data_IF_882674460323
#
_entry.id   IF_882674460323
#
_cell.length_a   1.000
_cell.length_b   1.000
_cell.length_c   1.000
_cell.angle_alpha   90.00
_cell.angle_beta   90.00
_cell.angle_gamma   90.00
#
_symmetry.space_group_name_H-M   'P 1'
#
loop_
_entity.id
_entity.type
_entity.pdbx_description
1 polymer ?
#
# COMPACT_ATOMS: atom_id res chain seq x y z
N UNK A 1 -55.58 1.24 8.68
CA UNK A 1 -54.67 1.01 7.36
C UNK A 1 -53.67 2.32 6.65
N UNK A 2 -53.70 3.46 7.19
CA UNK A 2 -52.64 4.34 6.88
C UNK A 2 -51.49 3.80 7.38
N UNK A 3 -51.31 4.07 8.83
CA UNK A 3 -49.76 3.69 9.43
C UNK A 3 -49.05 2.56 8.54
N UNK A 4 -49.63 1.25 8.56
CA UNK A 4 -48.96 0.38 7.21
C UNK A 4 -48.34 0.80 6.15
N UNK A 5 -48.97 1.46 5.47
CA UNK A 5 -48.29 1.84 3.82
C UNK A 5 -47.35 2.94 4.48
N UNK A 6 -47.30 3.58 5.55
CA UNK A 6 -46.06 4.61 5.82
C UNK A 6 -44.83 3.77 5.94
N UNK A 7 -45.07 3.01 7.15
CA UNK A 7 -43.41 1.84 7.24
C UNK A 7 -43.37 1.03 5.73
N UNK A 8 -44.38 0.29 5.20
CA UNK A 8 -43.76 0.05 4.16
C UNK A 8 -42.87 0.84 2.97
N UNK A 9 -43.56 2.00 3.01
CA UNK A 9 -42.80 3.19 2.16
C UNK A 9 -40.94 3.55 3.21
N UNK A 10 -41.18 3.76 3.94
CA UNK A 10 -39.81 3.90 4.37
C UNK A 10 -39.11 2.89 4.41
N UNK A 11 -39.42 1.40 4.19
CA UNK A 11 -38.78 0.24 4.29
C UNK A 11 -38.08 0.02 2.72
N UNK A 12 -39.05 0.59 1.81
CA UNK A 12 -38.56 0.40 0.61
C UNK A 12 -37.33 1.26 0.59
N UNK A 13 -37.83 2.78 0.73
CA UNK A 13 -36.39 4.18 0.69
C UNK A 13 -35.42 3.58 0.98
N UNK A 14 -35.54 2.76 2.11
CA UNK A 14 -34.24 2.53 2.72
C UNK A 14 -33.47 1.19 1.85
N UNK A 15 -34.14 0.39 1.80
CA UNK A 15 -33.73 -0.55 1.02
C UNK A 15 -33.16 -0.14 -0.37
N UNK A 16 -33.53 0.21 -1.15
CA UNK A 16 -33.36 1.40 -2.33
C UNK A 16 -31.88 2.21 -2.15
N UNK A 17 -31.60 3.14 -0.90
CA UNK A 17 -30.80 2.88 -0.34
C UNK A 17 -29.90 2.48 -0.72
N UNK A 18 -30.04 1.03 0.04
CA UNK A 18 -28.65 0.37 0.33
C UNK A 18 -28.18 -0.50 -0.76
N UNK A 19 -29.51 -0.72 -1.18
CA UNK A 19 -28.73 -1.17 -2.91
C UNK A 19 -28.35 0.00 -3.68
N UNK A 20 -28.57 0.87 -3.53
CA UNK A 20 -27.46 1.84 -4.84
C UNK A 20 -26.19 2.11 -4.02
N UNK A 21 -26.31 2.22 -2.53
CA UNK A 21 -25.26 2.06 -1.89
C UNK A 21 -23.74 0.73 -2.32
N UNK A 22 -24.57 -0.46 -2.22
CA UNK A 22 -24.08 -1.54 -2.33
C UNK A 22 -23.56 -1.79 -4.21
N UNK A 23 -24.35 -1.32 -5.24
CA UNK A 23 -23.96 -0.83 -6.26
C UNK A 23 -22.74 -0.18 -6.31
N UNK A 24 -22.67 0.90 -5.93
CA UNK A 24 -22.01 2.05 -6.34
C UNK A 24 -20.06 1.51 -5.67
N UNK A 25 -20.53 1.38 -4.16
CA UNK A 25 -19.62 0.90 -3.32
C UNK A 25 -18.68 -0.43 -4.19
N UNK A 26 -19.34 -1.22 -5.08
CA UNK A 26 -18.89 -2.89 -5.70
C UNK A 26 -18.07 -1.36 -7.14
N UNK A 27 -19.05 -0.81 -8.00
CA UNK A 27 -18.15 -0.28 -8.78
C UNK A 27 -17.08 0.76 -8.73
N UNK A 28 -17.12 1.56 -7.41
CA UNK A 28 -15.89 1.88 -6.63
C UNK A 28 -14.48 1.04 -6.96
N UNK A 29 -14.88 -0.65 -6.23
CA UNK A 29 -13.61 -1.28 -5.84
C UNK A 29 -13.68 -1.32 -7.12
N UNK A 30 -13.89 -1.35 -7.99
CA UNK A 30 -13.44 -1.92 -9.72
C UNK A 30 -12.85 -0.59 -10.45
N UNK A 31 -12.74 0.07 -9.51
CA UNK A 31 -12.56 1.74 -10.22
C UNK A 31 -10.56 1.95 -9.45
N UNK A 32 -9.94 1.19 -10.03
CA UNK A 32 -8.09 1.45 -9.71
C UNK A 32 -7.52 3.05 -10.39
N UNK A 33 -7.31 3.48 -9.64
CA UNK A 33 -6.75 4.63 -9.41
C UNK A 33 -5.79 5.00 -9.59
N UNK A 34 -4.99 5.59 -10.42
CA UNK A 34 -3.56 6.16 -10.74
C UNK A 34 -3.25 7.65 -10.25
N UNK A 35 -2.45 7.27 -8.82
CA UNK A 35 -1.70 9.12 -8.86
C UNK A 35 -0.45 9.24 -8.71
N UNK A 36 -0.21 10.62 -9.21
CA UNK A 36 1.09 10.47 -9.18
C UNK A 36 1.39 11.97 -8.15
N UNK A 37 2.58 11.51 -7.07
CA UNK A 37 2.64 12.44 -6.49
C UNK A 37 4.19 12.73 -6.69
N UNK A 38 5.06 14.07 -6.65
CA UNK A 38 6.00 14.71 -6.74
C UNK A 38 6.93 14.28 -5.06
N UNK A 39 7.41 13.48 -4.95
CA UNK A 39 8.84 13.84 -3.84
C UNK A 39 10.13 14.80 -4.07
N UNK A 40 9.86 15.81 -3.16
CA UNK A 40 10.96 17.05 -3.80
C UNK A 40 11.90 17.27 -2.70
N UNK A 41 12.79 16.94 -2.87
CA UNK A 41 14.09 16.34 -1.52
C UNK A 41 15.26 17.30 -2.30
N UNK A 42 16.24 18.07 -1.28
CA UNK A 42 17.36 18.94 -1.93
C UNK A 42 18.23 17.37 -1.66
N UNK A 43 18.41 16.10 -1.16
CA UNK A 43 19.01 14.93 -0.65
C UNK A 43 18.76 13.75 -1.95
N UNK A 44 17.56 14.57 -3.23
CA UNK A 44 17.78 13.54 -4.40
C UNK A 44 18.90 13.41 -4.98
N UNK A 45 19.86 12.88 -5.22
CA UNK A 45 20.80 12.99 -6.55
C UNK A 45 20.30 13.56 -7.27
N UNK A 46 21.35 13.79 -8.81
CA UNK A 46 20.90 14.36 -9.72
C UNK A 46 20.55 13.09 -10.48
N UNK A 47 20.77 11.76 -10.78
CA UNK A 47 21.05 10.98 -11.70
C UNK A 47 19.58 10.05 -11.55
N UNK A 48 18.73 10.65 -10.24
CA UNK A 48 17.29 9.76 -9.91
C UNK A 48 16.58 11.81 -10.02
N UNK A 49 16.68 12.70 -10.24
CA UNK A 49 15.63 13.26 -10.54
C UNK A 49 15.01 13.35 -12.10
N UNK A 50 13.25 13.37 -11.93
CA UNK A 50 12.60 12.91 -12.50
C UNK A 50 12.32 11.09 -12.60
N UNK A 51 13.11 10.31 -11.78
CA UNK A 51 12.76 8.96 -11.91
C UNK A 51 11.50 8.45 -11.06
N UNK A 52 11.08 7.51 -11.33
CA UNK A 52 9.46 7.35 -11.03
C UNK A 52 9.42 5.77 -10.22
N UNK A 53 8.81 5.90 -9.11
CA UNK A 53 9.25 4.96 -7.92
C UNK A 53 7.32 4.63 -8.11
N UNK A 54 7.31 3.58 -8.40
CA UNK A 54 5.43 3.09 -8.17
C UNK A 54 5.39 2.34 -7.03
N UNK A 55 3.85 2.45 -6.53
CA UNK A 55 3.92 1.95 -5.17
C UNK A 55 2.68 0.99 -4.69
N UNK A 56 2.66 0.08 -4.67
CA UNK A 56 1.34 -1.03 -3.84
C UNK A 56 1.52 -0.87 -2.79
N UNK A 57 0.59 -1.48 -2.22
CA UNK A 57 0.27 -2.53 -1.18
C UNK A 57 -1.10 -3.27 -0.92
N UNK A 58 -1.45 -3.82 -0.36
CA UNK A 58 -2.95 -4.32 0.54
C UNK A 58 -3.11 -5.08 -1.06
N UNK A 59 -2.85 -5.84 -2.11
CA UNK A 59 -3.27 -6.89 -2.93
C UNK A 59 -4.60 -7.63 -2.35
N UNK A 60 -4.43 -8.03 -1.67
CA UNK A 60 -5.24 -9.28 -0.44
C UNK A 60 -6.03 -10.07 -1.54
N UNK A 61 -5.46 -11.04 -2.55
CA UNK A 61 -5.71 -12.09 -3.13
C UNK A 61 -6.32 -13.11 -2.35
N UNK A 62 -8.14 -13.12 -2.56
CA UNK A 62 -8.99 -13.79 -1.64
C UNK A 62 -9.37 -14.89 -3.12
N UNK A 63 -9.75 -16.23 -2.30
CA UNK A 63 -9.83 -17.19 -3.09
C UNK A 63 -11.98 -17.19 -3.13
N UNK A 64 -12.31 -16.75 -2.36
CA UNK A 64 -13.91 -16.58 -2.01
C UNK A 64 -14.63 -16.06 -3.01
N UNK A 65 -13.92 -15.45 -3.96
CA UNK A 65 -14.60 -14.10 -5.32
C UNK A 65 -13.68 -14.57 -6.45
N UNK A 66 -13.49 -15.28 -7.50
CA UNK A 66 -12.97 -14.73 -8.95
C UNK A 66 -13.34 -13.60 -9.26
N UNK A 67 -14.42 -12.18 -8.78
CA UNK A 67 -14.05 -11.34 -8.56
C UNK A 67 -13.00 -10.32 -8.34
N UNK A 68 -12.05 -10.82 -7.15
CA UNK A 68 -10.93 -10.55 -6.60
C UNK A 68 -10.02 -10.58 -7.27
N UNK A 69 -9.31 -12.15 -8.25
CA UNK A 69 -8.15 -11.95 -8.61
C UNK A 69 -8.08 -11.52 -10.45
N UNK A 70 -9.86 -11.03 -10.52
CA UNK A 70 -9.79 -10.74 -11.46
C UNK A 70 -9.58 -8.86 -11.62
N UNK A 71 -9.77 -8.79 -10.67
CA UNK A 71 -9.67 -7.08 -10.05
C UNK A 71 -7.75 -7.26 -10.29
N UNK A 72 -7.38 -7.76 -9.11
CA UNK A 72 -5.53 -8.19 -9.00
C UNK A 72 -5.20 -8.44 -10.39
N UNK A 73 -5.46 -8.93 -11.57
CA UNK A 73 -5.06 -8.70 -12.80
C UNK A 73 -5.00 -7.37 -13.27
N UNK A 74 -5.67 -7.17 -13.54
CA UNK A 74 -6.24 -5.98 -13.76
C UNK A 74 -5.10 -4.74 -13.17
N UNK A 75 -4.94 -5.21 -11.98
CA UNK A 75 -3.90 -4.31 -10.91
C UNK A 75 -2.75 -4.48 -11.72
N UNK A 76 -2.46 -5.61 -12.11
CA UNK A 76 -1.10 -5.87 -12.58
C UNK A 76 -0.97 -5.53 -14.04
N UNK A 77 -1.41 -5.50 -14.79
CA UNK A 77 -1.87 -4.65 -16.06
C UNK A 77 -1.68 -3.73 -15.89
N UNK A 78 -2.44 -3.22 -14.79
CA UNK A 78 -2.22 -1.39 -14.70
C UNK A 78 -0.60 -1.07 -14.41
N UNK A 79 -0.31 -1.60 -13.40
CA UNK A 79 1.14 -1.26 -13.15
C UNK A 79 2.24 -1.76 -14.52
N UNK A 80 2.14 -2.56 -15.33
CA UNK A 80 2.56 -2.82 -16.29
C UNK A 80 2.64 -2.09 -17.15
N UNK A 81 1.33 -1.29 -17.64
CA UNK A 81 1.55 0.25 -18.41
C UNK A 81 1.88 1.19 -17.88
N UNK A 82 2.22 1.26 -16.80
CA UNK A 82 2.64 2.45 -15.78
C UNK A 82 4.34 3.24 -16.61
N UNK A 83 4.98 4.03 -16.82
CA UNK A 83 6.01 4.44 -16.71
C UNK A 83 6.47 4.45 -15.07
N UNK A 84 7.55 3.80 -14.94
CA UNK A 84 8.47 3.27 -13.40
C UNK A 84 9.97 2.95 -13.94
N UNK A 85 10.49 3.36 -12.77
CA UNK A 85 11.78 3.20 -12.75
C UNK A 85 11.97 1.93 -11.44
N UNK A 86 11.18 1.78 -11.00
CA UNK A 86 11.27 0.85 -9.61
C UNK A 86 9.78 0.42 -9.18
N UNK A 87 9.61 -0.91 -8.52
CA UNK A 87 8.04 -0.82 -7.82
C UNK A 87 8.51 -1.25 -6.24
N UNK A 88 7.58 -0.39 -5.47
CA UNK A 88 7.40 -0.46 -3.92
C UNK A 88 6.61 -1.70 -3.92
N UNK A 89 6.44 -2.83 -3.41
CA UNK A 89 5.32 -3.56 -3.11
C UNK A 89 5.42 -3.86 -1.21
N UNK A 90 4.30 -2.97 -0.52
CA UNK A 90 3.96 -2.68 0.57
C UNK A 90 3.28 -3.58 1.72
N UNK A 91 2.90 -4.91 1.10
CA UNK A 91 2.67 -5.78 2.06
C UNK A 91 1.28 -6.08 1.82
N UNK A 92 0.77 -7.27 2.59
CA UNK A 92 -0.66 -7.23 2.10
C UNK A 92 -0.81 -8.41 0.82
N UNK A 93 -0.10 -9.60 0.55
CA UNK A 93 -0.36 -9.82 -0.99
C UNK A 93 -1.33 -10.65 -0.63
N UNK A 94 -1.57 -11.46 0.00
CA UNK A 94 -3.04 -12.04 -0.03
C UNK A 94 -3.91 -12.42 1.58
N UNK A 95 -5.17 -12.80 1.46
CA UNK A 95 -5.54 -12.31 2.52
C UNK A 95 -5.49 -13.98 3.91
N UNK A 96 -5.31 -14.74 3.10
CA UNK A 96 -5.10 -15.98 3.43
C UNK A 96 -3.85 -16.77 3.21
N UNK A 97 -3.59 -17.76 4.02
CA UNK A 97 -1.90 -18.54 3.32
C UNK A 97 -2.32 -19.46 2.04
N UNK A 98 -3.28 -19.80 1.84
CA UNK A 98 -3.92 -20.74 1.08
C UNK A 98 -4.09 -19.90 -0.46
N UNK A 99 -3.92 -18.74 -0.05
CA UNK A 99 -4.07 -17.84 -1.40
C UNK A 99 -2.73 -17.20 -1.99
N UNK A 100 -1.95 -17.53 -0.83
CA UNK A 100 0.11 -16.93 -1.32
C UNK A 100 0.09 -17.27 -2.45
N UNK A 101 0.02 -18.99 -3.01
CA UNK A 101 0.35 -19.33 -3.77
C UNK A 101 -0.16 -18.80 -5.20
N UNK A 102 -1.62 -18.11 -5.41
CA UNK A 102 -2.27 -17.44 -6.60
C UNK A 102 -1.58 -16.36 -6.68
N UNK A 103 -1.40 -15.24 -5.81
CA UNK A 103 -0.40 -13.87 -5.86
C UNK A 103 0.46 -14.15 -6.44
N UNK A 104 1.30 -15.41 -6.16
CA UNK A 104 2.74 -15.45 -7.05
C UNK A 104 2.41 -16.02 -8.24
N UNK A 105 1.58 -16.92 -8.69
CA UNK A 105 1.09 -17.09 -9.87
C UNK A 105 0.77 -15.92 -11.08
N UNK A 106 0.18 -15.13 -10.20
CA UNK A 106 -0.04 -14.05 -11.12
C UNK A 106 1.42 -12.73 -11.42
N UNK A 107 1.76 -12.73 -9.88
CA UNK A 107 2.73 -11.84 -9.78
C UNK A 107 3.93 -12.09 -10.75
N UNK A 108 4.26 -13.10 -11.39
CA UNK A 108 5.33 -13.32 -11.99
C UNK A 108 5.30 -12.62 -13.57
N UNK A 109 3.70 -11.98 -13.44
CA UNK A 109 3.43 -11.13 -14.57
C UNK A 109 3.53 -9.50 -14.85
N UNK A 110 4.18 -9.64 -13.42
CA UNK A 110 4.76 -7.79 -13.13
C UNK A 110 6.31 -7.77 -14.26
N UNK A 111 6.41 -6.84 -14.82
CA UNK A 111 7.42 -5.93 -15.58
C UNK A 111 8.35 -5.68 -14.30
N UNK A 112 9.63 -6.18 -14.24
CA UNK A 112 11.09 -6.08 -13.45
C UNK A 112 11.26 -4.53 -14.01
N UNK A 113 10.85 -3.17 -13.49
CA UNK A 113 11.70 -2.26 -14.29
C UNK A 113 13.50 -2.17 -13.59
N UNK A 114 14.27 -1.26 -14.41
CA UNK A 114 15.60 -1.37 -14.54
C UNK A 114 15.90 -1.11 -12.80
N UNK A 115 15.34 -0.25 -11.84
CA UNK A 115 16.08 -0.16 -10.82
C UNK A 115 15.32 -1.16 -9.77
N UNK A 116 14.48 -2.45 -10.07
CA UNK A 116 14.01 -3.62 -9.39
C UNK A 116 12.91 -3.56 -9.23
N UNK A 117 12.63 -4.48 -8.26
CA UNK A 117 11.06 -4.31 -7.10
C UNK A 117 12.01 -4.57 -6.12
N UNK A 118 11.42 -4.22 -4.56
CA UNK A 118 11.18 -3.96 -3.06
C UNK A 118 10.26 -4.21 -2.74
N UNK A 119 10.47 -5.12 -1.69
CA UNK A 119 9.08 -5.89 -0.84
C UNK A 119 9.19 -5.49 0.83
N UNK A 120 8.38 -5.36 1.50
CA UNK A 120 8.04 -5.53 2.79
C UNK A 120 6.76 -6.95 2.81
N UNK A 121 6.65 -7.50 4.22
CA UNK A 121 5.93 -8.06 4.78
C UNK A 121 4.82 -7.42 5.52
N UNK A 122 3.09 -7.91 5.25
CA UNK A 122 2.11 -6.61 5.62
C UNK A 122 1.94 -8.41 6.96
N UNK A 123 0.98 -7.87 7.38
CA UNK A 123 0.53 -8.85 8.31
C UNK A 123 -0.01 -10.31 7.98
N UNK A 124 -0.67 -10.03 6.88
CA UNK A 124 -1.01 -11.12 6.28
C UNK A 124 -0.03 -12.61 6.04
N UNK A 125 1.57 -12.07 5.50
CA UNK A 125 2.19 -13.09 5.06
C UNK A 125 2.81 -13.75 6.05
N UNK A 126 2.42 -13.41 7.04
CA UNK A 126 2.87 -14.53 8.61
C UNK A 126 3.09 -15.75 8.99
N UNK A 127 1.71 -16.42 8.74
CA UNK A 127 1.31 -17.36 8.68
C UNK A 127 2.38 -18.36 7.35
N UNK A 128 2.42 -17.67 6.24
CA UNK A 128 3.17 -18.23 5.24
C UNK A 128 4.63 -17.53 4.84
N UNK A 129 5.22 -17.18 6.42
CA UNK A 129 6.66 -16.08 5.54
C UNK A 129 7.56 -16.87 5.11
N UNK A 130 7.94 -18.18 5.06
CA UNK A 130 9.23 -19.08 4.59
C UNK A 130 9.11 -18.52 2.77
N UNK A 131 7.22 -19.09 2.67
CA UNK A 131 6.61 -19.49 1.16
C UNK A 131 6.84 -18.44 0.81
N UNK A 132 6.67 -16.62 0.99
CA UNK A 132 6.75 -15.73 0.47
C UNK A 132 7.94 -15.43 0.26
N UNK A 133 8.84 -15.81 0.88
CA UNK A 133 10.06 -15.20 1.14
C UNK A 133 11.01 -16.11 -0.18
N UNK A 134 10.49 -17.52 -0.29
CA UNK A 134 11.08 -18.16 -1.42
C UNK A 134 10.33 -17.44 -2.97
N UNK A 135 9.30 -17.62 -2.66
CA UNK A 135 8.47 -17.07 -3.78
C UNK A 135 9.22 -15.15 -4.42
N UNK A 136 9.26 -14.42 -3.70
CA UNK A 136 9.82 -13.32 -4.04
C UNK A 136 11.15 -13.35 -4.59
N UNK A 137 11.99 -14.00 -3.81
CA UNK A 137 13.67 -14.54 -4.48
C UNK A 137 13.16 -15.17 -5.96
N UNK A 138 12.40 -16.29 -6.19
CA UNK A 138 12.05 -16.90 -7.72
C UNK A 138 11.84 -15.61 -8.64
N UNK A 139 10.77 -14.98 -8.36
CA UNK A 139 10.41 -13.70 -8.81
C UNK A 139 11.57 -12.31 -9.07
N UNK A 140 12.62 -12.77 -8.80
CA UNK A 140 13.67 -11.71 -8.05
C UNK A 140 13.47 -9.98 -7.28
N UNK A 141 12.16 -10.64 -6.91
CA UNK A 141 11.86 -9.40 -5.94
C UNK A 141 12.67 -9.15 -4.67
N UNK A 142 12.96 -8.35 -4.43
CA UNK A 142 14.26 -7.85 -2.97
C UNK A 142 13.42 -7.88 -1.86
N UNK A 143 12.87 -8.48 -0.99
CA UNK A 143 12.46 -8.81 0.22
C UNK A 143 13.07 -7.84 0.92
N UNK A 144 12.65 -6.88 2.00
CA UNK A 144 13.31 -6.22 2.93
C UNK A 144 12.97 -6.45 4.23
N UNK A 145 13.93 -7.34 5.34
CA UNK A 145 13.49 -7.45 6.40
C UNK A 145 14.56 -6.91 7.46
N UNK A 146 13.99 -5.99 7.82
CA UNK A 146 14.87 -4.84 9.00
C UNK A 146 15.72 -4.60 8.31
N UNK A 147 16.03 -4.12 6.91
CA UNK A 147 17.31 -4.02 6.68
C UNK A 147 17.15 -2.54 5.25
N UNK A 148 18.16 -2.11 4.48
CA UNK A 148 17.89 -1.77 3.33
C UNK A 148 18.96 -2.21 2.05
N UNK A 149 18.32 -1.06 1.21
CA UNK A 149 19.18 -1.87 -0.59
C UNK A 149 19.53 0.04 -0.92
N UNK A 150 20.63 -0.73 -0.76
CA UNK A 150 21.26 0.56 -2.20
C UNK A 150 21.22 0.78 -3.39
N UNK A 151 20.62 1.57 -3.79
CA UNK A 151 20.26 1.62 -5.62
C UNK A 151 21.55 2.76 -5.87
N UNK A 152 22.06 2.27 -6.95
CA UNK A 152 23.25 3.25 -7.60
C UNK A 152 22.75 3.49 -9.35
N UNK A 153 22.90 4.88 -9.57
CA UNK A 153 23.40 4.97 -11.13
C UNK A 153 24.24 6.12 -11.40
N UNK A 154 25.47 5.69 -12.04
CA UNK A 154 26.45 6.57 -12.33
C UNK A 154 27.54 6.95 -11.29
N UNK A 155 27.30 6.17 -10.35
CA UNK A 155 28.18 6.45 -8.83
C UNK A 155 27.10 7.52 -7.81
N UNK A 156 26.31 7.80 -8.22
CA UNK A 156 24.98 8.53 -7.34
C UNK A 156 24.07 7.55 -6.89
N UNK A 157 23.54 7.26 -5.69
CA UNK A 157 22.93 6.61 -4.24
C UNK A 157 21.69 6.77 -3.95
N UNK A 158 20.58 6.09 -3.85
CA UNK A 158 19.39 6.24 -3.35
C UNK A 158 18.84 5.06 -2.61
N UNK A 159 18.49 5.27 -1.50
CA UNK A 159 18.03 3.68 -0.51
C UNK A 159 16.62 3.62 -0.07
N UNK A 160 16.19 2.37 0.01
CA UNK A 160 15.33 1.85 0.23
C UNK A 160 15.20 0.87 1.33
N UNK A 161 14.88 1.29 2.48
CA UNK A 161 14.77 0.95 3.92
C UNK A 161 13.71 0.02 3.81
N UNK A 162 13.32 -1.10 4.23
CA UNK A 162 12.25 -1.81 5.03
C UNK A 162 11.90 -2.51 6.29
N UNK A 163 10.70 -2.02 7.07
CA UNK A 163 10.93 -3.23 8.74
C UNK A 163 9.98 -4.08 7.81
N UNK A 164 10.06 -4.84 9.15
CA UNK A 164 8.85 -6.46 8.77
C UNK A 164 7.85 -5.50 9.34
N UNK A 165 6.51 -6.07 9.99
CA UNK A 165 5.26 -5.65 10.36
C UNK A 165 5.13 -5.88 11.72
N UNK A 166 4.23 -4.96 11.90
CA UNK A 166 4.09 -4.05 13.53
C UNK A 166 3.53 -5.02 14.26
N UNK A 167 2.51 -6.30 13.62
CA UNK A 167 1.99 -7.08 14.50
C UNK A 167 2.50 -8.17 14.72
N UNK A 168 2.82 -8.56 14.05
CA UNK A 168 3.33 -10.12 13.75
C UNK A 168 4.87 -10.20 13.67
N UNK A 169 5.58 -9.23 12.89
CA UNK A 169 6.70 -9.12 13.35
C UNK A 169 7.46 -8.57 14.55
N UNK A 170 8.95 -7.81 14.42
CA UNK A 170 9.62 -6.62 15.32
C UNK A 170 10.29 -6.07 14.38
N UNK A 171 9.32 -5.35 13.94
CA UNK A 171 9.91 -3.95 13.45
C UNK A 171 10.93 -3.14 14.09
N UNK A 172 11.99 -3.05 13.38
CA UNK A 172 13.61 -2.42 13.49
C UNK A 172 14.11 -1.19 12.70
N UNK A 173 13.88 -0.22 12.69
CA UNK A 173 14.10 1.01 11.94
C UNK A 173 15.65 1.50 11.97
N UNK A 174 16.07 1.26 13.76
CA UNK A 174 17.31 1.60 13.50
C UNK A 174 18.59 0.69 13.02
N UNK A 175 17.81 -0.71 12.83
CA UNK A 175 18.85 -1.49 11.60
C UNK A 175 18.67 -1.56 10.10
N UNK A 176 17.42 -1.36 9.86
CA UNK A 176 17.03 -1.18 8.49
C UNK A 176 17.72 0.00 8.33
N UNK A 177 17.83 1.19 8.64
CA UNK A 177 18.94 2.86 8.86
C UNK A 177 19.94 2.39 8.89
N UNK A 178 20.79 1.42 9.59
CA UNK A 178 21.75 1.31 9.74
C UNK A 178 22.73 1.46 8.59
N UNK A 179 24.09 2.65 8.74
CA UNK A 179 24.89 2.72 7.42
C UNK A 179 24.29 4.29 7.29
N UNK A 180 23.43 4.56 6.93
CA UNK A 180 22.65 5.51 6.40
C UNK A 180 22.81 6.78 7.16
N UNK A 181 23.06 8.01 6.47
CA UNK A 181 23.22 9.42 6.98
C UNK A 181 21.94 10.23 6.62
N UNK A 182 21.66 11.20 7.67
CA UNK A 182 20.56 12.27 7.05
C UNK A 182 20.38 13.25 5.74
N UNK A 183 21.66 12.82 4.79
CA UNK A 183 22.24 13.35 3.75
C UNK A 183 21.58 12.58 2.54
N UNK A 184 21.67 11.02 2.96
CA UNK A 184 21.13 10.28 1.82
C UNK A 184 19.60 10.05 1.53
N UNK A 185 19.24 9.90 0.82
CA UNK A 185 18.01 9.93 0.02
C UNK A 185 16.94 8.75 0.31
N UNK A 186 16.33 8.47 1.20
CA UNK A 186 15.79 7.01 1.70
C UNK A 186 13.89 7.29 1.45
N UNK A 187 13.64 6.39 0.75
CA UNK A 187 12.26 6.09 0.95
C UNK A 187 11.97 4.75 2.27
N UNK A 188 11.71 4.75 2.89
CA UNK A 188 11.39 4.14 4.17
C UNK A 188 9.93 3.13 3.89
N UNK A 189 10.09 2.15 4.23
CA UNK A 189 8.18 1.35 3.94
C UNK A 189 8.43 0.49 5.12
N UNK A 190 6.98 0.72 5.54
CA UNK A 190 6.61 -0.18 6.86
C UNK A 190 4.83 -0.32 6.14
N UNK A 191 4.30 -1.70 6.50
CA UNK A 191 3.05 -2.14 6.43
C UNK A 191 2.14 -1.19 7.38
N UNK A 192 2.44 -1.06 8.59
CA UNK A 192 1.90 -0.45 9.68
C UNK A 192 2.02 0.91 9.54
N UNK A 193 1.23 2.31 9.35
CA UNK A 193 1.35 3.29 9.42
C UNK A 193 2.03 3.71 11.27
N UNK A 194 1.02 2.97 11.66
CA UNK A 194 1.13 3.09 13.28
C UNK A 194 2.63 2.91 13.70
N UNK A 195 3.64 2.29 13.28
CA UNK A 195 5.29 2.29 13.26
C UNK A 195 5.58 3.28 12.88
N UNK A 196 5.11 4.41 12.63
CA UNK A 196 6.07 5.80 12.28
C UNK A 196 5.90 6.72 13.56
N UNK A 197 4.76 6.47 14.41
CA UNK A 197 5.46 6.53 15.96
C UNK A 197 6.12 6.31 16.77
N UNK A 198 6.22 4.82 16.69
CA UNK A 198 7.57 4.10 17.23
C UNK A 198 8.82 4.39 16.62
N UNK A 199 9.04 5.14 15.58
CA UNK A 199 10.38 5.30 15.29
C UNK A 199 11.07 6.80 16.04
N UNK A 200 12.40 6.91 16.07
CA UNK A 200 12.73 7.95 16.99
C UNK A 200 12.81 9.16 16.02
N UNK A 201 13.27 10.12 16.61
CA UNK A 201 13.27 11.75 15.64
C UNK A 201 14.41 11.69 14.62
N UNK A 202 15.74 10.54 14.99
CA UNK A 202 17.07 10.45 14.56
C UNK A 202 16.38 9.38 13.64
N UNK A 203 15.82 8.69 13.43
CA UNK A 203 15.73 7.58 12.33
C UNK A 203 14.25 8.35 11.08
N UNK A 204 13.22 9.22 11.49
CA UNK A 204 12.66 9.49 11.12
C UNK A 204 13.35 11.03 9.84
N UNK A 205 14.21 11.85 10.64
CA UNK A 205 15.73 12.38 10.09
C UNK A 205 16.08 11.67 8.92
N UNK A 206 16.08 10.44 9.08
CA UNK A 206 16.90 9.59 7.88
C UNK A 206 16.36 9.45 6.45
N UNK A 207 14.60 9.49 6.91
CA UNK A 207 13.96 9.13 5.78
C UNK A 207 13.26 10.01 5.31
N UNK A 208 13.69 10.39 3.75
CA UNK A 208 12.75 11.92 3.02
C UNK A 208 10.99 11.42 2.99
N UNK A 209 11.01 9.77 2.63
CA UNK A 209 9.78 9.51 2.89
C UNK A 209 9.26 8.24 3.44
N UNK A 210 8.19 8.18 4.46
CA UNK A 210 8.17 6.78 4.88
C UNK A 210 6.50 6.32 3.44
N UNK A 211 6.49 5.33 3.51
CA UNK A 211 5.43 4.77 2.57
C UNK A 211 4.73 3.75 3.13
N UNK A 212 3.07 3.75 3.44
CA UNK A 212 3.15 2.68 4.10
C UNK A 212 1.41 2.14 3.65
N UNK A 213 0.79 1.04 3.61
CA UNK A 213 -0.25 0.29 3.72
C UNK A 213 -1.14 0.05 4.51
N UNK A 214 -1.79 -1.12 4.61
CA UNK A 214 -2.73 -1.65 5.90
C UNK A 214 -3.72 -0.95 5.81
N UNK A 215 -4.56 0.10 6.28
CA UNK A 215 -5.45 1.00 5.89
C UNK A 215 -6.66 0.37 5.25
N UNK A 216 -6.20 0.40 4.21
CA UNK A 216 -7.19 0.55 2.96
C UNK A 216 -8.19 1.35 2.60
N UNK A 217 -7.44 2.82 3.04
CA UNK A 217 -7.94 4.20 3.23
C UNK A 217 -9.19 3.93 4.00
N UNK A 218 -9.62 3.35 4.59
CA UNK A 218 -10.86 3.03 5.66
C UNK A 218 -11.65 2.26 5.01
N UNK A 219 -11.37 1.86 3.58
CA UNK A 219 -12.15 1.09 2.84
C UNK A 219 -13.59 1.73 2.64
N UNK A 220 -14.68 1.65 3.53
CA UNK A 220 -16.06 2.61 3.55
C UNK A 220 -15.72 3.58 4.72
N UNK A 221 -16.20 4.42 3.58
CA UNK A 221 -15.96 6.01 4.94
C UNK A 221 -16.91 6.67 4.11
N UNK A 222 -17.40 7.51 5.07
CA UNK A 222 -18.68 8.66 4.62
C UNK A 222 -17.56 10.02 4.26
N UNK A 223 -17.67 10.67 3.21
CA UNK A 223 -17.20 11.63 2.73
C UNK A 223 -15.88 11.83 2.99
N UNK A 224 -14.95 10.85 2.87
CA UNK A 224 -13.64 10.74 3.88
C UNK A 224 -13.43 10.56 4.66
N UNK A 225 -14.59 10.32 5.49
CA UNK A 225 -14.00 10.34 6.89
C UNK A 225 -13.97 8.58 7.57
N UNK A 226 -13.21 8.38 8.13
CA UNK A 226 -12.88 7.08 8.50
C UNK A 226 -13.67 6.47 9.50
N UNK A 227 -15.05 5.41 9.49
CA UNK A 227 -15.86 4.90 10.00
C UNK A 227 -15.68 3.63 10.79
N UNK A 228 -14.73 2.72 10.42
CA UNK A 228 -14.15 1.67 10.71
C UNK A 228 -12.35 1.72 10.21
N UNK A 229 -11.90 1.25 11.01
CA UNK A 229 -10.44 0.82 10.45
C UNK A 229 -9.88 0.03 11.71
N UNK A 230 -8.78 -0.82 11.23
CA UNK A 230 -7.78 -1.89 12.10
C UNK A 230 -7.21 -0.71 12.78
N UNK A 231 -6.77 0.48 12.44
CA UNK A 231 -6.08 1.19 12.89
C UNK A 231 -6.35 2.04 14.48
N UNK A 232 -5.76 2.43 15.48
CA UNK A 232 -6.30 2.90 16.86
C UNK A 232 -6.48 4.55 16.16
N UNK A 233 -5.36 5.35 15.83
CA UNK A 233 -5.60 7.01 15.50
C UNK A 233 -5.77 6.88 13.66
N UNK A 234 -7.22 6.27 12.80
CA UNK A 234 -7.81 6.39 12.04
C UNK A 234 -7.59 7.46 11.00
N UNK A 235 -7.82 8.74 12.09
CA UNK A 235 -7.88 10.22 11.72
C UNK A 235 -6.22 10.87 11.20
N UNK A 236 -5.19 10.28 11.82
CA UNK A 236 -3.56 10.22 12.12
C UNK A 236 -3.14 9.61 10.75
N UNK A 237 -3.72 8.45 11.03
CA UNK A 237 -2.80 7.41 10.01
C UNK A 237 -3.69 7.26 8.86
N UNK A 238 -5.04 7.74 8.46
CA UNK A 238 -5.82 6.54 7.95
C UNK A 238 -5.75 6.61 6.47
N UNK A 239 -5.54 7.84 5.57
CA UNK A 239 -5.13 7.78 4.23
C UNK A 239 -4.05 8.98 3.36
N UNK A 240 -3.52 8.98 2.40
CA UNK A 240 -3.01 10.01 2.26
C UNK A 240 -1.51 10.57 2.21
N UNK A 241 -1.19 11.74 2.12
CA UNK A 241 -0.20 12.24 2.31
C UNK A 241 -0.30 13.00 3.88
N UNK A 242 0.91 12.88 4.52
CA UNK A 242 0.95 13.29 6.14
C UNK A 242 1.94 13.75 6.52
N UNK A 243 2.17 14.87 7.19
CA UNK A 243 3.43 15.53 7.66
C UNK A 243 3.39 15.78 9.14
N UNK A 244 3.93 15.15 9.87
CA UNK A 244 3.99 15.45 11.37
C UNK A 244 5.76 15.56 12.02
N UNK A 245 5.70 16.96 12.01
CA UNK A 245 7.18 17.89 12.59
C UNK A 245 8.52 18.10 11.34
N UNK A 246 7.81 17.91 10.22
CA UNK A 246 8.41 17.99 9.20
C UNK A 246 8.90 16.58 8.29
N UNK A 247 8.45 15.48 9.27
CA UNK A 247 8.20 13.97 8.40
C UNK A 247 7.67 13.93 7.46
N UNK A 248 7.65 13.33 6.63
CA UNK A 248 6.31 13.00 5.46
C UNK A 248 6.00 11.44 5.63
N UNK A 249 4.77 10.92 5.62
CA UNK A 249 4.36 9.92 5.54
C UNK A 249 3.50 9.40 4.70
N UNK A 250 3.33 8.93 3.44
CA UNK A 250 1.94 8.57 2.62
C UNK A 250 1.67 7.01 3.00
N UNK A 251 0.25 7.15 3.01
CA UNK A 251 -0.61 5.48 3.11
C UNK A 251 -1.30 5.71 2.12
N UNK A 252 -1.62 4.71 1.88
CA UNK A 252 -1.83 4.02 0.51
C UNK A 252 -3.23 3.62 0.89
N UNK A 253 -4.21 3.56 0.26
CA UNK A 253 -5.68 2.78 0.40
C UNK A 253 -5.37 1.38 -0.42
N UNK A 254 -4.57 0.85 -1.13
CA UNK A 254 -4.16 -0.66 -1.41
C UNK A 254 -4.90 -0.86 -2.83
N UNK A 255 -5.00 -1.58 -3.10
CA UNK A 255 -5.88 -2.55 -4.36
C UNK A 255 -6.55 -3.05 -3.58
N UNK A 256 -6.74 -4.37 -2.70
CA UNK A 256 -7.74 -5.02 -2.50
C UNK A 256 -8.61 -4.73 -1.35
N UNK A 257 -8.77 -6.03 -0.55
CA UNK A 257 -9.26 -6.18 0.62
C UNK A 257 -11.11 -6.33 0.75
N UNK A 258 -12.06 -6.68 1.47
CA UNK A 258 -12.78 -6.78 1.36
C UNK A 258 -13.60 -6.52 3.38
N UNK A 259 -14.56 -5.77 2.93
CA UNK A 259 -15.21 -5.38 4.07
C UNK A 259 -16.80 -6.00 4.54
N UNK A 260 -16.33 -6.86 5.62
CA UNK A 260 -17.38 -8.01 5.97
C UNK A 260 -17.67 -8.38 4.68
N UNK A 261 -16.35 -9.50 4.24
CA UNK A 261 -16.77 -10.47 3.42
C UNK A 261 -17.14 -9.99 1.81
N UNK A 262 -17.51 -8.68 1.27
CA UNK A 262 -17.69 -8.16 0.74
C UNK A 262 -16.73 -7.26 -0.25
N UNK A 263 -16.70 -7.28 -1.68
CA UNK A 263 -15.57 -6.31 -2.44
C UNK A 263 -16.10 -5.36 -2.66
N UNK A 264 -16.05 -4.12 -1.76
CA UNK A 264 -17.02 -3.14 -1.78
C UNK A 264 -15.48 -1.63 -1.15
N UNK A 265 -15.78 -0.60 -1.80
CA UNK A 265 -15.19 0.33 -1.53
C UNK A 265 -16.41 1.54 -1.41
N UNK A 266 -16.26 2.35 -1.02
CA UNK A 266 -17.15 3.48 -0.73
C UNK A 266 -16.03 4.83 0.05
N UNK A 267 -15.67 6.09 -0.97
CA UNK A 267 -14.95 6.77 -1.23
C UNK A 267 -13.79 6.33 -0.71
N UNK A 268 -13.33 5.59 -0.96
CA UNK A 268 -11.80 5.09 -0.77
C UNK A 268 -11.85 3.81 -2.06
N UNK A 269 -11.07 4.40 -3.15
CA UNK A 269 -11.08 3.75 -4.30
C UNK A 269 -9.25 3.60 -3.90
N UNK A 270 -9.47 2.03 -4.46
CA UNK A 270 -7.99 1.54 -4.98
C UNK A 270 -6.72 2.69 -5.67
N UNK A 271 -5.76 1.98 -5.15
CA UNK A 271 -5.44 2.79 -5.84
C UNK A 271 -3.80 2.59 -6.12
N UNK A 272 -2.63 3.04 -7.51
CA UNK A 272 -1.41 2.71 -7.85
C UNK A 272 -0.70 3.94 -7.48
N UNK A 273 0.18 4.67 -6.71
CA UNK A 273 0.86 5.13 -6.66
C UNK A 273 2.27 5.44 -7.47
N UNK A 274 2.25 6.51 -7.81
CA UNK A 274 3.48 7.18 -8.54
C UNK A 274 4.15 8.13 -7.81
N UNK A 275 5.17 7.40 -7.50
CA UNK A 275 6.21 8.76 -6.77
C UNK A 275 7.01 9.52 -8.23
N UNK A 276 6.97 10.66 -8.36
CA UNK A 276 8.04 11.31 -9.12
C UNK A 276 9.41 11.84 -8.49
N UNK A 277 10.57 11.69 -8.24
CA UNK A 277 11.43 12.32 -7.56
C UNK A 277 11.70 13.13 -8.40
N UNK A 278 11.79 14.51 -7.22
CA UNK A 278 12.38 15.66 -7.97
C UNK A 278 13.65 16.53 -7.19
N UNK A 279 14.78 16.31 -7.89
CA UNK A 279 15.51 17.06 -7.08
C UNK A 279 15.64 19.35 -6.78
N UNK A 280 15.40 19.39 -5.35
CA UNK A 280 15.11 20.76 -5.50
C UNK A 280 16.63 21.86 -5.03
#
# INVERSE_FOLDING_TARGET
MKGKSWILNVLYVFLTIIIVFLIDSHYEYKQIKIKMIEIKSKDVPKEFDGKRVLFVADFQYDTMSRYNRKQQKKAIELINAQKKDMILLGGDYATWEKNIPKFYEDAKDIRIPELGVYAIYGNHEYPGAEETAENMKKLGFNLLVNENRKITINNENIYIAGVTDLWHGKPDAKKALEGLKKEDFVLFLTHNPEYFEEMTEDEKEKADMTLAGHTHGGQVTFFGKIIMSAIKDKKKYGYGMKEYNGHKIYITSGLGGAFLEMFIRFFAQPEIVIFELKRI
#
